data_IF_226933722903
#
_entry.id   IF_226933722903
#
_cell.length_a   1.000
_cell.length_b   1.000
_cell.length_c   1.000
_cell.angle_alpha   90.00
_cell.angle_beta   90.00
_cell.angle_gamma   90.00
#
_symmetry.space_group_name_H-M   'P 1'
#
loop_
_entity.id
_entity.type
_entity.pdbx_description
1 polymer ?
#
# COMPACT_ATOMS: atom_id res chain seq x y z
N UNK A 1 -16.03 -17.84 0.66
CA UNK A 1 -15.66 -19.31 -0.26
C UNK A 1 -14.07 -18.27 -0.85
N UNK A 2 -13.23 -18.94 -0.98
CA UNK A 2 -11.79 -18.69 -1.67
C UNK A 2 -12.09 -18.76 -2.98
N UNK A 3 -12.45 -18.07 -3.68
CA UNK A 3 -12.39 -18.12 -5.04
C UNK A 3 -11.27 -18.37 -5.35
N UNK A 4 -10.56 -19.18 -7.15
CA UNK A 4 -9.37 -19.73 -7.28
C UNK A 4 -8.80 -18.06 -8.27
N UNK A 5 -7.96 -17.50 -7.39
CA UNK A 5 -7.35 -16.18 -8.52
C UNK A 5 -7.08 -16.80 -10.22
N UNK A 6 -7.73 -16.07 -10.94
CA UNK A 6 -7.55 -16.32 -12.03
C UNK A 6 -6.15 -16.69 -12.11
N UNK A 7 -5.79 -17.04 -13.38
CA UNK A 7 -4.16 -17.97 -13.57
C UNK A 7 -3.59 -16.71 -14.08
N UNK A 8 -3.98 -15.42 -14.83
CA UNK A 8 -3.04 -14.73 -15.48
C UNK A 8 -2.74 -13.08 -14.61
N UNK A 9 -3.81 -13.28 -13.49
CA UNK A 9 -3.77 -12.20 -12.28
C UNK A 9 -2.22 -12.40 -11.62
N UNK A 10 -1.59 -13.58 -10.95
CA UNK A 10 -0.24 -13.28 -10.65
C UNK A 10 0.72 -12.95 -11.44
N UNK A 11 0.53 -12.60 -12.78
CA UNK A 11 1.73 -12.59 -13.92
C UNK A 11 1.35 -11.14 -14.28
N UNK A 12 0.36 -10.52 -13.89
CA UNK A 12 0.22 -9.07 -14.42
C UNK A 12 1.14 -8.52 -13.66
N UNK A 13 1.74 -7.33 -14.41
CA UNK A 13 2.52 -6.30 -13.47
C UNK A 13 2.16 -5.29 -12.77
N UNK A 14 0.73 -5.21 -12.76
CA UNK A 14 0.17 -4.48 -11.25
C UNK A 14 -0.24 -4.83 -10.25
N UNK A 15 -0.05 -6.20 -10.42
CA UNK A 15 -0.67 -7.20 -9.18
C UNK A 15 0.54 -7.56 -8.39
N UNK A 16 1.65 -7.32 -9.11
CA UNK A 16 3.08 -7.91 -8.97
C UNK A 16 3.63 -6.99 -8.02
N UNK A 17 3.06 -5.90 -9.11
CA UNK A 17 3.60 -4.39 -8.04
C UNK A 17 3.01 -4.30 -6.84
N UNK A 18 1.70 -4.44 -6.73
CA UNK A 18 0.80 -4.39 -5.22
C UNK A 18 1.73 -5.16 -3.94
N UNK A 19 2.13 -6.68 -4.89
CA UNK A 19 3.08 -7.13 -3.71
C UNK A 19 4.44 -6.93 -3.32
N UNK A 20 5.40 -5.92 -4.46
CA UNK A 20 6.34 -5.62 -4.07
C UNK A 20 6.28 -4.16 -2.74
N UNK A 21 5.09 -3.73 -3.08
CA UNK A 21 4.61 -2.78 -2.40
C UNK A 21 4.34 -3.11 -1.19
N UNK A 22 3.86 -4.01 -1.15
CA UNK A 22 3.58 -4.82 0.85
C UNK A 22 5.02 -5.55 1.72
N UNK A 23 5.62 -5.58 0.72
CA UNK A 23 6.67 -6.62 0.83
C UNK A 23 7.66 -5.27 1.56
N UNK A 24 7.70 -4.18 1.09
CA UNK A 24 8.26 -2.77 1.39
C UNK A 24 8.01 -1.95 2.43
N UNK A 25 6.29 -2.05 2.33
CA UNK A 25 5.90 -1.66 3.73
C UNK A 25 5.88 -2.29 4.37
N UNK A 26 6.18 -3.68 4.74
CA UNK A 26 6.37 -4.61 6.41
C UNK A 26 7.33 -3.93 6.66
N UNK A 27 8.69 -4.36 6.01
CA UNK A 27 9.79 -4.08 6.25
C UNK A 27 9.98 -2.39 6.71
N UNK A 28 9.38 -1.67 6.41
CA UNK A 28 9.22 0.08 6.98
C UNK A 28 8.75 -0.27 8.08
N UNK A 29 7.73 -0.67 8.41
CA UNK A 29 6.77 -1.04 9.79
C UNK A 29 7.79 -1.82 10.64
N UNK A 30 8.48 -3.02 10.30
CA UNK A 30 9.60 -3.34 11.28
C UNK A 30 10.37 -2.34 11.69
N UNK A 31 10.55 -1.75 11.03
CA UNK A 31 12.04 -0.66 11.23
C UNK A 31 11.30 1.08 11.79
N UNK A 32 10.08 1.20 11.87
CA UNK A 32 9.16 2.07 12.21
C UNK A 32 8.96 1.61 13.77
N UNK A 33 8.75 0.23 14.06
CA UNK A 33 8.18 -0.51 15.35
C UNK A 33 9.45 -0.05 16.32
N UNK A 34 11.28 -0.71 15.77
CA UNK A 34 11.72 -0.69 16.50
C UNK A 34 12.62 0.62 16.73
N UNK A 35 12.10 2.00 16.22
CA UNK A 35 12.17 3.18 16.55
C UNK A 35 11.64 3.56 17.34
N UNK A 36 10.40 3.21 17.51
CA UNK A 36 9.10 4.48 17.79
C UNK A 36 8.16 3.73 18.69
N UNK A 37 8.60 2.35 19.22
CA UNK A 37 7.24 1.77 20.08
C UNK A 37 8.03 1.82 21.66
N UNK A 38 8.96 2.77 21.88
CA UNK A 38 9.49 3.19 23.46
C UNK A 38 7.99 4.24 23.90
N UNK A 39 7.88 4.53 24.81
CA UNK A 39 7.39 4.99 25.80
C UNK A 39 8.51 5.97 25.93
N UNK A 40 8.02 7.15 25.88
CA UNK A 40 8.30 8.50 26.28
C UNK A 40 9.04 8.60 27.73
N UNK A 41 9.72 9.48 28.31
CA UNK A 41 9.83 9.66 29.91
C UNK A 41 8.37 9.92 30.39
N UNK A 42 7.68 10.84 29.82
CA UNK A 42 6.30 10.55 30.11
C UNK A 42 5.13 9.27 30.22
N UNK A 43 5.50 8.61 29.98
CA UNK A 43 4.38 7.20 29.67
C UNK A 43 3.93 7.39 28.50
N UNK A 44 3.96 8.63 27.99
CA UNK A 44 3.01 8.67 26.25
C UNK A 44 4.23 8.22 25.05
N UNK A 45 3.09 7.42 24.36
CA UNK A 45 3.49 6.98 23.08
C UNK A 45 4.51 8.32 22.02
N UNK A 46 5.09 7.27 20.99
CA UNK A 46 5.26 7.93 19.87
C UNK A 46 3.77 8.31 18.64
N UNK A 47 3.64 9.36 18.46
CA UNK A 47 2.41 9.16 17.63
C UNK A 47 2.71 8.36 16.03
N UNK A 48 3.67 8.90 15.93
CA UNK A 48 4.74 8.35 14.51
C UNK A 48 4.17 6.73 14.20
N UNK A 49 3.59 6.33 15.58
CA UNK A 49 4.00 4.68 15.91
C UNK A 49 2.99 3.97 14.92
N UNK A 50 1.48 4.54 14.91
CA UNK A 50 0.16 4.52 14.32
C UNK A 50 0.30 4.37 12.59
N UNK A 51 1.34 5.28 11.97
CA UNK A 51 1.20 5.09 10.68
C UNK A 51 1.88 3.79 10.28
N UNK A 52 2.83 2.76 10.66
CA UNK A 52 3.41 1.76 10.47
C UNK A 52 2.27 0.59 10.61
N UNK A 53 1.46 0.81 10.72
CA UNK A 53 -0.27 -0.10 11.05
C UNK A 53 -0.58 0.58 9.82
N UNK A 54 -0.88 1.71 9.42
CA UNK A 54 -1.80 2.18 8.12
C UNK A 54 -1.16 2.05 6.67
N UNK A 55 0.32 2.30 7.16
CA UNK A 55 1.33 1.74 5.67
C UNK A 55 1.05 -0.38 5.10
N UNK A 56 0.87 -0.47 6.35
CA UNK A 56 0.79 -2.14 6.32
C UNK A 56 -0.59 -2.62 5.89
N UNK A 57 -1.70 -1.79 6.40
CA UNK A 57 -3.38 -2.48 6.53
C UNK A 57 -3.04 -1.63 4.45
N UNK A 58 -2.99 -0.90 4.32
CA UNK A 58 -3.41 0.14 2.96
C UNK A 58 -2.73 -0.34 1.91
N UNK A 59 -1.36 -1.06 2.09
CA UNK A 59 -0.82 -1.91 1.42
C UNK A 59 -1.02 -3.27 0.99
N UNK A 60 -1.13 -3.85 1.84
CA UNK A 60 -1.94 -5.21 1.96
C UNK A 60 -3.37 -5.04 1.56
N UNK A 61 -4.24 -4.11 1.20
CA UNK A 61 -5.74 -3.97 0.45
C UNK A 61 -5.46 -3.52 -0.79
N UNK A 62 -4.33 -3.59 -1.28
CA UNK A 62 -3.87 -3.05 -2.87
C UNK A 62 -4.16 -4.21 -4.01
N UNK A 63 -3.78 -5.48 -3.49
CA UNK A 63 -3.92 -6.75 -4.71
C UNK A 63 -5.20 -7.32 -4.31
N UNK A 64 -6.41 -7.24 -2.89
CA UNK A 64 -7.74 -7.57 -2.71
C UNK A 64 -8.18 -6.59 -4.24
N UNK A 65 -8.23 -5.46 -4.18
CA UNK A 65 -8.99 -4.43 -4.98
C UNK A 65 -8.56 -4.40 -6.55
N UNK A 66 -7.78 -5.24 -7.21
CA UNK A 66 -7.04 -5.40 -8.36
C UNK A 66 -7.95 -6.94 -8.32
N UNK A 67 -7.64 -7.60 -7.42
CA UNK A 67 -8.35 -9.23 -7.48
C UNK A 67 -9.89 -8.62 -7.93
N UNK A 68 -10.45 -8.12 -7.25
CA UNK A 68 -11.95 -7.95 -6.81
C UNK A 68 -12.53 -6.91 -8.24
N UNK A 69 -12.02 -5.90 -8.80
CA UNK A 69 -12.02 -4.84 -10.16
C UNK A 69 -11.85 -6.07 -11.28
N UNK A 70 -10.76 -6.82 -11.34
CA UNK A 70 -10.55 -7.55 -12.66
C UNK A 70 -11.98 -9.20 -12.47
N UNK A 71 -12.80 -9.59 -11.39
CA UNK A 71 -13.57 -10.21 -11.17
C UNK A 71 -14.75 -9.77 -11.19
N UNK A 72 -15.21 -8.76 -11.27
CA UNK A 72 -16.54 -8.16 -10.78
C UNK A 72 -17.25 -7.65 -12.46
N UNK A 73 -18.35 -7.98 -12.07
CA UNK A 73 -18.92 -8.36 -13.68
C UNK A 73 -19.90 -7.26 -14.19
N UNK A 74 -20.35 -6.62 -13.25
CA UNK A 74 -20.98 -5.46 -12.72
C UNK A 74 -20.33 -3.74 -12.79
N UNK A 75 -20.38 -3.73 -14.22
CA UNK A 75 -19.59 -2.34 -13.86
C UNK A 75 -19.51 -1.13 -13.00
N UNK A 76 -20.91 -1.05 -12.39
CA UNK A 76 -20.74 0.08 -11.45
C UNK A 76 -19.88 -0.59 -10.10
N UNK A 77 -19.86 -1.80 -9.50
CA UNK A 77 -19.06 -2.44 -8.56
C UNK A 77 -17.91 -2.70 -8.79
N UNK A 78 -17.40 -2.90 -10.05
CA UNK A 78 -15.99 -2.43 -10.49
C UNK A 78 -15.34 -0.98 -10.43
N UNK A 79 -15.83 -0.23 -10.76
CA UNK A 79 -15.95 1.04 -10.66
C UNK A 79 -15.82 1.86 -8.94
N UNK A 80 -16.13 0.84 -8.14
CA UNK A 80 -16.23 0.81 -7.13
C UNK A 80 -14.38 0.45 -6.13
N UNK A 81 -14.52 -0.77 -6.66
CA UNK A 81 -12.86 -1.24 -6.51
C UNK A 81 -11.67 -0.06 -7.00
N UNK A 82 -11.96 0.07 -8.19
CA UNK A 82 -11.23 0.42 -9.12
C UNK A 82 -10.41 2.11 -7.82
N UNK A 83 -11.77 3.04 -7.66
CA UNK A 83 -11.90 4.06 -6.51
C UNK A 83 -11.50 3.61 -5.56
N UNK A 84 -11.87 2.55 -5.02
CA UNK A 84 -10.60 2.14 -3.70
C UNK A 84 -9.28 2.18 -4.24
N UNK A 85 -9.01 1.35 -4.90
CA UNK A 85 -7.57 1.40 -5.32
C UNK A 85 -6.91 2.52 -5.17
N UNK A 86 -7.21 3.45 -6.27
CA UNK A 86 -7.58 5.02 -6.37
C UNK A 86 -6.56 5.48 -5.06
N UNK A 87 -7.70 5.50 -3.88
CA UNK A 87 -7.66 6.08 -2.61
C UNK A 87 -6.54 5.79 -1.73
N UNK A 88 -6.66 4.17 -2.07
CA UNK A 88 -5.55 3.34 -0.91
C UNK A 88 -4.00 3.72 -1.60
N UNK A 89 -3.75 3.90 -3.07
CA UNK A 89 -2.60 4.29 -3.27
C UNK A 89 -2.48 6.04 -2.89
N UNK A 90 -3.47 6.83 -2.68
CA UNK A 90 -3.42 8.22 -2.74
C UNK A 90 -2.95 8.25 -0.59
N UNK A 91 -3.48 7.08 -0.14
CA UNK A 91 -3.26 7.13 0.91
C UNK A 91 -1.80 6.84 1.57
N UNK A 92 -0.95 5.86 0.85
CA UNK A 92 -0.16 5.10 0.68
C UNK A 92 1.02 6.61 0.21
N UNK A 93 0.85 7.37 -0.41
CA UNK A 93 1.58 8.57 -0.52
C UNK A 93 1.42 9.85 0.08
N UNK A 94 0.41 9.57 0.74
CA UNK A 94 0.40 10.48 2.10
C UNK A 94 1.34 9.63 3.45
N UNK A 95 1.08 8.52 3.68
CA UNK A 95 1.79 7.89 4.73
C UNK A 95 3.61 7.85 4.00
N UNK A 96 3.68 7.98 3.36
CA UNK A 96 5.37 9.06 3.10
C UNK A 96 5.48 10.35 3.30
N UNK A 97 4.97 11.09 3.51
CA UNK A 97 4.52 12.07 3.65
C UNK A 97 5.06 12.31 5.30
N UNK A 98 4.07 11.37 6.25
CA UNK A 98 4.03 11.10 7.41
C UNK A 98 5.75 11.02 7.76
N UNK A 99 6.26 9.57 7.34
CA UNK A 99 7.36 8.91 6.74
C UNK A 99 8.42 10.05 6.93
N UNK A 100 8.23 10.76 6.07
CA UNK A 100 9.52 11.96 5.86
C UNK A 100 9.69 12.96 7.32
N UNK A 101 8.71 12.90 7.55
CA UNK A 101 8.76 14.08 8.92
C UNK A 101 8.92 13.10 10.27
N UNK A 102 8.44 11.73 10.31
CA UNK A 102 9.07 11.05 11.78
C UNK A 102 10.81 10.74 11.84
N UNK A 103 10.77 11.14 13.22
CA UNK A 103 12.34 10.79 13.27
C UNK A 103 13.00 9.18 13.52
N UNK A 104 12.23 8.63 12.57
CA UNK A 104 12.74 7.38 12.33
C UNK A 104 14.04 6.62 11.06
N UNK A 105 14.54 6.26 11.10
CA UNK A 105 15.61 5.14 10.06
C UNK A 105 14.52 4.65 9.00
N UNK A 106 13.37 4.32 9.24
CA UNK A 106 12.78 4.32 7.79
C UNK A 106 12.50 5.14 7.01
N UNK A 107 12.84 6.36 7.36
CA UNK A 107 12.89 7.61 5.93
C UNK A 107 13.84 7.25 4.95
N UNK A 108 14.68 6.29 4.83
CA UNK A 108 15.83 5.65 4.20
C UNK A 108 15.46 5.16 3.31
N UNK A 109 13.97 4.10 3.73
CA UNK A 109 13.26 3.77 2.36
C UNK A 109 12.48 5.10 1.65
N UNK A 110 12.23 6.16 2.16
CA UNK A 110 11.52 6.91 1.32
C UNK A 110 11.50 6.95 -0.27
N UNK A 111 12.62 7.48 -1.10
CA UNK A 111 13.53 7.10 -2.41
C UNK A 111 12.77 6.19 -2.86
N UNK A 112 13.06 4.89 -2.65
CA UNK A 112 12.02 3.64 -2.79
C UNK A 112 11.13 3.36 -2.51
N UNK A 113 10.20 3.50 -1.65
CA UNK A 113 8.63 3.40 -1.87
C UNK A 113 8.30 4.82 -3.22
N UNK A 114 8.88 5.63 -2.70
CA UNK A 114 8.01 6.69 -3.39
C UNK A 114 8.14 6.55 -4.87
N UNK A 115 9.04 6.13 -5.96
CA UNK A 115 9.78 5.03 -6.51
C UNK A 115 8.74 4.17 -7.18
N UNK A 116 8.85 3.22 -6.21
CA UNK A 116 7.51 2.01 -6.50
C UNK A 116 6.69 2.30 -6.71
N UNK A 117 5.54 3.19 -5.47
CA UNK A 117 4.40 3.81 -5.60
C UNK A 117 4.15 4.88 -7.21
N UNK A 118 4.97 5.51 -7.84
CA UNK A 118 5.12 6.14 -8.66
C UNK A 118 5.23 5.02 -10.01
N UNK A 119 5.96 3.94 -9.88
CA UNK A 119 5.37 2.62 -11.15
C UNK A 119 4.06 2.42 -10.73
N UNK A 120 3.67 1.54 -9.51
CA UNK A 120 2.46 1.47 -9.27
C UNK A 120 1.22 2.22 -9.98
N UNK A 121 1.19 3.75 -9.90
CA UNK A 121 0.54 4.64 -10.55
C UNK A 121 0.57 4.08 -11.90
N UNK A 122 1.23 4.56 -12.08
CA UNK A 122 1.39 4.29 -14.10
C UNK A 122 0.66 3.31 -14.43
N UNK A 123 0.96 1.70 -13.73
CA UNK A 123 0.57 0.74 -14.08
C UNK A 123 -1.05 0.76 -13.99
N UNK A 124 -0.99 1.01 -12.59
CA UNK A 124 -3.16 1.28 -12.34
C UNK A 124 -3.70 2.10 -13.49
N UNK A 125 -3.21 3.56 -13.88
CA UNK A 125 -3.58 3.99 -14.72
C UNK A 125 -3.43 3.42 -16.27
N UNK A 126 -2.55 2.65 -16.47
CA UNK A 126 -2.53 1.74 -17.79
C UNK A 126 -3.89 0.48 -17.87
N UNK A 127 -3.66 -0.14 -16.70
CA UNK A 127 -5.14 -1.08 -16.37
C UNK A 127 -5.94 -0.45 -16.13
N UNK A 128 -6.82 0.63 -15.81
CA UNK A 128 -7.51 0.96 -16.09
C UNK A 128 -8.35 1.50 -17.30
N UNK A 129 -7.34 1.74 -18.49
CA UNK A 129 -7.65 1.71 -19.96
C UNK A 129 -8.22 0.26 -20.52
N UNK A 130 -7.87 -0.43 -19.85
CA UNK A 130 -7.91 -1.77 -20.38
C UNK A 130 -9.15 -2.33 -19.95
N UNK A 131 -10.09 -2.12 -18.46
CA UNK A 131 -11.39 -2.67 -17.79
C UNK A 131 -12.51 -1.79 -18.84
#
# INVERSE_FOLDING_TARGET
>A
MSYPIPSHLPEMPLYKKAIEIIILSRSISTYLNQDLAYLKPDGSEDTDIYFSGDIVQQSTSLAPEIVNAEMERHSDKKYKHIASLERLTNLLYKNCKRLEKSHSNGREYLPILRRELRKFRRLQHTWMMTL
#
